data_IF_161755069381
#
_entry.id   IF_161755069381
#
_cell.length_a   1.000
_cell.length_b   1.000
_cell.length_c   1.000
_cell.angle_alpha   90.00
_cell.angle_beta   90.00
_cell.angle_gamma   90.00
#
_symmetry.space_group_name_H-M   'P 1'
#
loop_
_entity.id
_entity.type
_entity.pdbx_description
1 polymer ?
#
# COMPACT_ATOMS: atom_id res chain seq x y z
N UNK A 1 16.10 -16.50 -9.93
CA UNK A 1 14.89 -17.45 -9.28
C UNK A 1 13.88 -16.58 -8.67
N UNK A 2 14.41 -16.21 -7.36
CA UNK A 2 13.73 -15.44 -6.27
C UNK A 2 13.41 -14.03 -6.71
N UNK A 3 14.57 -13.29 -7.74
CA UNK A 3 14.29 -12.00 -8.12
C UNK A 3 13.42 -11.79 -9.08
N UNK A 4 13.06 -12.87 -10.18
CA UNK A 4 12.04 -13.29 -11.09
C UNK A 4 10.82 -13.69 -10.40
N UNK A 5 10.88 -14.13 -9.41
CA UNK A 5 9.10 -14.28 -8.58
C UNK A 5 9.03 -13.22 -7.88
N UNK A 6 9.77 -12.80 -7.73
CA UNK A 6 9.22 -11.32 -7.43
C UNK A 6 8.67 -10.20 -8.04
N UNK A 7 9.64 -9.93 -9.08
CA UNK A 7 8.75 -9.07 -10.19
C UNK A 7 7.48 -10.06 -10.32
N UNK A 8 7.30 -11.03 -10.90
CA UNK A 8 5.79 -11.19 -10.96
C UNK A 8 5.19 -11.38 -10.26
N UNK A 9 5.56 -11.32 -9.18
CA UNK A 9 4.42 -11.49 -7.63
C UNK A 9 4.10 -9.64 -7.78
N UNK A 10 4.72 -8.86 -7.99
CA UNK A 10 4.48 -7.26 -7.84
C UNK A 10 3.75 -7.17 -9.27
N UNK A 11 4.16 -7.75 -10.49
CA UNK A 11 3.24 -7.07 -11.66
C UNK A 11 1.61 -7.83 -11.22
N UNK A 12 1.36 -8.63 -10.71
CA UNK A 12 -0.02 -8.90 -9.61
C UNK A 12 -0.22 -8.52 -8.95
N UNK A 13 0.59 -7.71 -7.64
CA UNK A 13 -0.30 -6.90 -7.15
C UNK A 13 -0.42 -5.52 -7.90
N UNK A 14 0.22 -5.20 -8.39
CA UNK A 14 -0.19 -4.13 -9.65
C UNK A 14 -1.33 -4.30 -10.33
N UNK A 15 -1.55 -5.19 -10.84
CA UNK A 15 -2.86 -5.27 -11.66
C UNK A 15 -4.23 -5.71 -10.68
N UNK A 16 -3.89 -6.26 -9.36
CA UNK A 16 -4.65 -5.64 -8.43
C UNK A 16 -5.54 -4.47 -7.92
N UNK A 17 -4.49 -3.34 -7.88
CA UNK A 17 -4.25 -2.46 -7.05
C UNK A 17 -4.81 -1.31 -8.33
N UNK A 18 -4.61 -1.81 -9.61
CA UNK A 18 -5.11 -0.92 -10.89
C UNK A 18 -6.84 -0.82 -10.87
N UNK A 19 -7.29 -2.39 -10.95
CA UNK A 19 -8.68 -2.70 -10.48
C UNK A 19 -9.23 -2.69 -9.81
N UNK A 20 -9.25 -2.18 -8.94
CA UNK A 20 -9.55 -1.70 -6.96
C UNK A 20 -9.81 -0.26 -7.58
N UNK A 21 -8.88 0.37 -7.91
CA UNK A 21 -9.46 1.49 -8.43
C UNK A 21 -10.09 1.95 -9.68
N UNK A 22 -10.37 1.47 -10.66
CA UNK A 22 -10.80 1.42 -11.55
C UNK A 22 -12.29 2.66 -11.57
N UNK A 23 -13.18 2.01 -10.81
CA UNK A 23 -14.30 2.86 -10.21
C UNK A 23 -14.55 3.38 -9.53
N UNK A 24 -13.73 3.95 -8.47
CA UNK A 24 -13.46 5.17 -7.67
C UNK A 24 -13.36 6.30 -8.79
N UNK A 25 -14.13 7.30 -7.89
CA UNK A 25 -14.14 8.68 -8.16
C UNK A 25 -13.33 9.76 -7.43
N UNK A 26 -13.26 9.51 -6.21
CA UNK A 26 -12.16 10.65 -5.28
C UNK A 26 -10.83 9.73 -5.20
N UNK A 27 -10.01 10.74 -5.08
CA UNK A 27 -8.56 10.18 -4.71
C UNK A 27 -8.47 9.48 -3.65
N UNK A 28 -9.34 9.93 -2.06
CA UNK A 28 -9.61 8.98 -1.14
C UNK A 28 -9.95 7.69 -1.45
N UNK A 29 -11.09 7.57 -2.17
CA UNK A 29 -11.87 6.08 -2.47
C UNK A 29 -10.68 5.22 -3.03
N UNK A 30 -9.87 5.95 -4.14
CA UNK A 30 -8.74 5.60 -4.75
C UNK A 30 -8.01 4.83 -4.01
N UNK A 31 -7.19 5.41 -2.88
CA UNK A 31 -6.24 5.03 -2.04
C UNK A 31 -7.11 4.20 -0.85
N UNK A 32 -8.31 4.18 -0.54
CA UNK A 32 -9.40 3.66 -0.03
C UNK A 32 -8.68 2.06 -0.70
N UNK A 33 -9.70 1.87 -1.69
CA UNK A 33 -9.77 0.70 -2.70
C UNK A 33 -8.31 -0.19 -2.73
N UNK A 34 -6.87 0.48 -2.88
CA UNK A 34 -5.47 -0.15 -2.68
C UNK A 34 -5.43 -0.80 -1.45
N UNK A 35 -6.12 0.02 -0.64
CA UNK A 35 -6.15 -0.70 0.89
C UNK A 35 -6.81 -1.99 1.24
N UNK A 36 -7.95 -1.81 0.64
CA UNK A 36 -8.54 -3.15 1.10
C UNK A 36 -8.53 -4.19 -0.23
N UNK A 37 -7.63 -4.50 -1.09
CA UNK A 37 -6.78 -5.39 -1.63
C UNK A 37 -6.48 -6.59 -0.73
N UNK A 38 -6.19 -5.84 0.81
CA UNK A 38 -5.62 -6.69 1.61
C UNK A 38 -6.45 -7.13 2.88
N UNK A 39 -7.84 -6.35 2.86
CA UNK A 39 -8.94 -6.65 3.82
C UNK A 39 -8.70 -7.93 4.53
N UNK A 40 -8.31 -9.65 3.80
CA UNK A 40 -8.38 -10.35 4.57
C UNK A 40 -6.74 -10.75 4.13
N UNK A 41 -5.69 -10.13 4.84
CA UNK A 41 -4.32 -10.55 4.39
C UNK A 41 -4.06 -11.57 5.44
N UNK A 42 -4.67 -11.72 6.62
CA UNK A 42 -4.75 -12.89 7.48
C UNK A 42 -4.76 -14.45 6.60
N UNK A 43 -6.56 -14.46 5.95
CA UNK A 43 -6.30 -15.54 5.63
C UNK A 43 -6.05 -15.94 3.80
N UNK A 44 -6.73 -15.19 2.99
CA UNK A 44 -7.03 -14.85 1.78
C UNK A 44 -5.81 -13.53 0.98
N UNK A 45 -4.87 -13.66 1.25
CA UNK A 45 -4.00 -12.35 0.47
C UNK A 45 -3.90 -12.40 -0.86
N UNK A 46 -3.78 -11.95 -1.62
CA UNK A 46 -3.78 -11.90 -3.45
C UNK A 46 -2.89 -12.36 -3.16
N UNK A 47 -1.65 -12.73 -2.92
CA UNK A 47 -0.38 -13.37 -3.16
C UNK A 47 0.00 -14.53 -2.00
N UNK A 48 0.03 -15.93 -2.26
CA UNK A 48 0.50 -16.77 -1.67
C UNK A 48 1.38 -16.10 -0.35
N UNK A 49 1.33 -16.70 0.66
CA UNK A 49 2.48 -16.05 1.35
C UNK A 49 2.42 -14.50 1.95
N UNK A 50 1.80 -13.42 1.59
CA UNK A 50 1.43 -12.46 1.82
C UNK A 50 2.09 -11.41 1.35
N UNK A 51 2.42 -10.05 1.93
CA UNK A 51 2.77 -9.32 0.81
C UNK A 51 3.80 -9.29 -0.33
N UNK A 52 4.20 -9.50 -1.12
CA UNK A 52 6.04 -10.05 -2.12
C UNK A 52 6.79 -8.71 -1.04
N UNK A 53 6.29 -7.33 -1.59
CA UNK A 53 7.56 -6.36 -1.14
C UNK A 53 7.62 -6.50 0.25
N UNK A 54 7.02 -6.76 1.51
CA UNK A 54 7.13 -6.57 2.84
C UNK A 54 8.03 -7.74 2.94
N UNK A 55 7.87 -9.18 2.32
CA UNK A 55 8.46 -10.52 2.68
C UNK A 55 10.07 -10.30 1.96
N UNK A 56 10.11 -9.27 0.97
CA UNK A 56 11.43 -9.52 0.38
C UNK A 56 12.07 -8.28 0.81
N UNK A 57 11.53 -6.90 1.54
CA UNK A 57 12.30 -5.83 1.97
C UNK A 57 13.05 -6.63 3.16
N UNK A 58 12.21 -7.49 4.05
CA UNK A 58 12.88 -8.31 5.50
C UNK A 58 14.01 -9.49 5.14
N UNK A 59 13.39 -10.08 3.99
CA UNK A 59 14.81 -11.78 3.97
C UNK A 59 15.90 -10.77 3.00
N UNK A 60 15.88 -10.00 2.11
CA UNK A 60 16.66 -9.55 1.57
C UNK A 60 17.99 -8.73 1.75
N UNK A 61 17.63 -8.04 3.14
CA UNK A 61 18.34 -7.12 3.87
C UNK A 61 19.36 -7.74 4.18
N UNK A 62 20.96 -7.38 3.79
CA UNK A 62 22.23 -7.81 4.06
C UNK A 62 22.44 -9.17 3.17
N UNK A 63 21.35 -9.62 2.81
CA UNK A 63 21.67 -11.22 2.12
C UNK A 63 21.63 -11.17 0.70
N UNK A 64 20.86 -10.85 0.05
CA UNK A 64 20.39 -10.62 -1.24
C UNK A 64 20.49 -9.62 -1.49
N UNK A 65 21.14 -8.52 -2.53
CA UNK A 65 21.58 -7.05 -2.59
C UNK A 65 20.68 -6.45 -4.29
N UNK A 66 20.49 -7.67 -5.16
CA UNK A 66 19.64 -7.28 -6.05
C UNK A 66 18.14 -7.88 -5.39
N UNK A 67 18.05 -8.60 -4.78
CA UNK A 67 16.49 -8.06 -4.06
C UNK A 67 16.36 -7.38 -3.26
N UNK A 68 16.96 -6.60 -2.72
CA UNK A 68 16.91 -5.44 -1.68
C UNK A 68 16.93 -4.33 -2.52
N UNK A 69 17.02 -4.25 -3.55
CA UNK A 69 17.42 -3.01 -4.91
C UNK A 69 15.99 -3.42 -4.89
N UNK A 70 15.28 -3.89 -5.65
CA UNK A 70 13.93 -4.36 -6.14
C UNK A 70 12.73 -4.12 -5.14
N UNK A 71 13.06 -4.50 -3.67
CA UNK A 71 12.08 -3.95 -2.85
C UNK A 71 12.51 -2.89 -1.82
N UNK A 72 13.10 -1.71 -2.25
CA UNK A 72 13.16 -0.93 -2.06
C UNK A 72 12.44 0.13 -3.45
N UNK A 73 12.75 -0.35 -4.69
CA UNK A 73 12.41 0.07 -5.72
C UNK A 73 10.51 -0.06 -5.56
N UNK A 74 10.27 -1.33 -5.31
CA UNK A 74 9.24 -1.75 -5.01
C UNK A 74 7.98 -0.28 -4.12
N UNK A 75 8.73 -0.47 -2.97
CA UNK A 75 8.37 0.29 -2.01
C UNK A 75 8.21 1.86 -2.38
N UNK A 76 9.40 2.51 -3.13
CA UNK A 76 9.34 3.78 -4.13
C UNK A 76 8.17 4.08 -4.93
N UNK A 77 8.10 2.84 -5.25
CA UNK A 77 6.94 3.09 -6.72
C UNK A 77 5.35 3.35 -5.55
N UNK A 78 5.78 2.28 -4.51
CA UNK A 78 4.30 2.37 -4.14
C UNK A 78 4.02 3.95 -3.08
N UNK A 79 4.85 4.49 -2.75
CA UNK A 79 4.74 5.75 -2.34
C UNK A 79 5.03 6.89 -3.32
N UNK A 80 4.85 7.02 -4.62
CA UNK A 80 5.07 7.59 -6.25
C UNK A 80 3.52 7.33 -6.18
N UNK A 81 2.96 5.93 -5.95
CA UNK A 81 1.54 5.71 -6.72
C UNK A 81 0.57 6.84 -5.56
N UNK A 82 0.90 6.30 -4.08
CA UNK A 82 0.44 7.00 -3.30
C UNK A 82 -0.13 8.91 -3.40
N UNK A 83 1.56 9.36 -3.99
CA UNK A 83 1.91 10.75 -3.87
C UNK A 83 0.98 11.19 -5.12
N UNK A 84 0.50 10.25 -6.23
CA UNK A 84 -0.28 10.79 -7.35
C UNK A 84 -1.79 11.14 -6.31
N UNK A 85 -2.09 9.72 -6.01
CA UNK A 85 -3.09 10.42 -5.66
C UNK A 85 -3.86 11.36 -4.96
N UNK A 86 -3.12 11.93 -4.24
CA UNK A 86 -2.56 12.57 -2.84
C UNK A 86 -2.88 14.59 -3.96
N UNK A 87 -1.99 14.38 -5.06
CA UNK A 87 -2.03 15.26 -6.10
C UNK A 87 -2.72 15.59 -6.46
N UNK A 88 -3.73 14.16 -7.26
CA UNK A 88 -4.97 14.31 -7.60
C UNK A 88 -6.47 15.21 -7.22
N UNK A 89 -5.97 14.60 -5.77
CA UNK A 89 -7.04 15.30 -4.77
C UNK A 89 -6.95 16.49 -4.71
N UNK A 90 -5.87 17.12 -4.55
CA UNK A 90 -5.20 18.20 -4.31
C UNK A 90 -6.08 19.04 -5.60
N UNK A 91 -5.62 18.61 -7.06
CA UNK A 91 -6.14 19.52 -8.42
C UNK A 91 -7.44 19.07 -8.15
N UNK A 92 -7.80 18.28 -7.53
CA UNK A 92 -9.90 18.09 -7.52
C UNK A 92 -10.78 18.74 -6.24
N UNK A 93 -9.58 19.72 -6.14
CA UNK A 93 -10.18 20.39 -4.51
C UNK A 93 -10.68 19.27 -3.84
N UNK A 94 -10.77 17.86 -3.43
CA UNK A 94 -10.89 17.08 -2.64
C UNK A 94 -10.32 17.05 -1.21
N UNK A 95 -9.06 17.83 -1.87
CA UNK A 95 -8.27 17.97 -0.85
C UNK A 95 -7.62 19.12 -0.04
N UNK A 96 -7.01 19.75 0.92
CA UNK A 96 -6.10 20.87 1.01
C UNK A 96 -4.90 20.62 0.44
N UNK A 97 -4.67 21.95 0.42
CA UNK A 97 -3.30 22.33 -0.68
C UNK A 97 -2.17 22.17 -0.02
N UNK A 98 -2.06 22.50 1.91
CA UNK A 98 -1.05 22.52 2.66
C UNK A 98 -0.38 20.87 3.01
N UNK A 99 -0.95 20.01 2.49
CA UNK A 99 -0.65 19.22 2.40
C UNK A 99 0.82 18.22 2.21
N UNK A 100 2.09 17.97 3.04
CA UNK A 100 3.34 17.60 2.53
C UNK A 100 2.80 16.14 2.19
N UNK A 101 3.06 16.40 0.59
CA UNK A 101 2.64 14.91 -0.69
C UNK A 101 3.51 14.07 -0.16
N UNK A 102 4.38 14.03 0.01
CA UNK A 102 5.10 13.01 0.16
C UNK A 102 5.66 12.35 1.44
N UNK A 103 5.31 13.32 2.47
CA UNK A 103 4.96 12.73 4.27
C UNK A 103 3.90 12.18 4.40
N UNK A 104 2.98 12.46 3.58
CA UNK A 104 1.79 11.66 3.91
C UNK A 104 1.72 10.32 3.38
N UNK A 105 2.38 10.70 1.80
CA UNK A 105 2.02 9.04 0.49
C UNK A 105 3.61 7.82 1.57
N UNK A 106 4.57 8.15 2.24
CA UNK A 106 5.09 7.49 3.29
C UNK A 106 4.43 7.04 4.05
N UNK A 107 3.82 7.79 4.75
CA UNK A 107 2.93 7.64 5.96
C UNK A 107 2.28 6.41 5.64
N UNK A 108 1.20 6.48 4.74
CA UNK A 108 -0.03 5.93 4.34
C UNK A 108 0.67 4.47 3.81
N UNK A 109 1.92 3.75 2.81
CA UNK A 109 2.53 2.84 2.80
C UNK A 109 3.18 2.26 3.68
N UNK A 110 3.74 2.80 4.82
CA UNK A 110 4.24 2.73 6.05
C UNK A 110 3.21 1.46 6.51
N UNK A 111 1.85 2.32 7.01
CA UNK A 111 1.36 1.80 7.51
C UNK A 111 -0.06 0.74 6.67
N UNK A 112 0.31 0.93 5.71
CA UNK A 112 -0.22 -0.37 4.90
C UNK A 112 0.36 -1.44 5.21
N UNK A 113 1.56 -1.79 5.20
CA UNK A 113 3.02 -2.71 5.22
C UNK A 113 2.56 -3.17 6.73
N UNK A 114 2.57 -1.95 7.49
CA UNK A 114 2.18 -2.82 9.24
C UNK A 114 0.53 -2.98 9.61
N UNK A 115 0.09 -2.74 9.09
CA UNK A 115 -1.51 -3.67 9.35
C UNK A 115 -1.54 -4.56 8.73
N UNK A 116 -0.69 -5.12 7.27
CA UNK A 116 -0.72 -6.25 6.71
C UNK A 116 0.10 -7.26 7.06
N UNK A 117 1.21 -6.47 8.05
CA UNK A 117 2.16 -7.55 8.80
C UNK A 117 1.25 -8.26 10.12
N UNK A 118 0.52 -6.98 10.97
CA UNK A 118 0.37 -7.07 12.30
C UNK A 118 -0.77 -8.25 11.93
N UNK A 119 -2.09 -8.20 11.03
CA UNK A 119 -2.69 -8.88 10.62
C UNK A 119 -2.47 -10.49 10.30
N UNK A 120 -1.47 -10.93 9.74
CA UNK A 120 -0.49 -12.40 9.39
C UNK A 120 -0.43 -12.93 10.64
N UNK A 121 0.89 -11.92 11.70
CA UNK A 121 1.37 -12.50 12.73
C UNK A 121 0.24 -12.66 13.95
N UNK A 122 -0.72 -12.08 13.77
CA UNK A 122 -2.28 -12.48 14.53
C UNK A 122 -3.23 -13.17 14.47
N UNK A 123 -3.05 -13.31 13.21
CA UNK A 123 -3.65 -14.65 12.04
C UNK A 123 -5.60 -14.18 12.59
N UNK A 124 -5.64 -12.12 12.46
CA UNK A 124 -6.91 -11.78 12.93
C UNK A 124 -6.65 -11.03 12.07
N UNK A 125 -7.40 -10.39 11.16
CA UNK A 125 -7.52 -9.00 10.34
C UNK A 125 -8.35 -7.74 10.88
N UNK A 126 -8.45 -7.95 12.59
CA UNK A 126 -8.71 -6.64 13.12
C UNK A 126 -7.54 -5.22 12.74
N UNK A 127 -6.58 -6.05 12.63
CA UNK A 127 -5.71 -4.64 12.75
C UNK A 127 -5.47 -4.21 11.31
N UNK A 128 -6.06 -4.61 10.29
CA UNK A 128 -6.26 -4.28 9.07
C UNK A 128 -7.82 -3.44 8.97
N UNK A 129 -8.54 -3.81 9.70
CA UNK A 129 -9.94 -2.97 10.17
C UNK A 129 -10.00 -1.65 10.94
N UNK A 130 -9.23 -1.99 11.95
CA UNK A 130 -8.51 -0.51 12.96
C UNK A 130 -7.35 0.23 11.97
N UNK A 131 -6.45 -0.29 10.98
CA UNK A 131 -5.91 0.48 9.93
C UNK A 131 -6.72 1.57 8.83
N UNK A 132 -7.60 0.59 8.11
CA UNK A 132 -8.68 1.56 7.70
C UNK A 132 -9.96 2.11 8.26
N UNK A 133 -9.83 2.24 9.70
CA UNK A 133 -10.81 3.18 9.98
C UNK A 133 -10.01 4.57 10.66
N UNK A 134 -8.66 4.23 11.49
CA UNK A 134 -7.58 5.36 11.51
C UNK A 134 -7.16 6.27 10.01
N UNK A 135 -7.07 5.14 8.86
CA UNK A 135 -6.89 5.99 7.54
C UNK A 135 -7.83 6.79 7.14
N UNK A 136 -9.47 6.37 7.00
CA UNK A 136 -10.41 6.98 6.68
C UNK A 136 -10.54 8.17 7.61
N UNK A 137 -10.01 8.48 9.20
CA UNK A 137 -10.58 9.57 9.88
C UNK A 137 -9.26 10.73 9.41
N UNK A 138 -7.84 10.33 9.73
CA UNK A 138 -6.63 10.77 9.01
C UNK A 138 -7.13 11.51 7.39
N UNK A 139 -7.47 10.94 6.45
CA UNK A 139 -7.89 11.53 5.32
C UNK A 139 -8.91 12.27 4.93
N UNK A 140 -9.97 12.22 5.58
CA UNK A 140 -11.02 13.38 6.32
C UNK A 140 -10.23 14.06 6.85
N UNK A 141 -9.49 14.32 7.37
CA UNK A 141 -9.15 15.34 8.27
C UNK A 141 -8.54 16.63 7.33
N UNK A 142 -7.88 16.32 5.80
CA UNK A 142 -7.66 16.69 4.82
C UNK A 142 -8.31 17.19 3.61
N UNK A 143 -9.76 16.79 4.04
CA UNK A 143 -10.63 17.30 3.19
C UNK A 143 -11.39 18.82 2.98
N UNK A 144 -11.47 18.98 1.85
CA UNK A 144 -12.17 20.25 2.06
C UNK A 144 -13.56 20.67 1.71
#
# INVERSE_FOLDING_TARGET
MVLAAYNKSGEIMWDHFHKAMENKKTAIDKILAIFLVYQDAANNPPIAGGCPLLNSAIESTGVFPELQTAAAKGYDDTVILMASLIKEGIEKHELKEDIDIRSLASFLASSMEGAIMASRVSNDNIHHQYFIEQIKHHLFSYSR
#
